data_IF_504181881653
#
_entry.id   IF_504181881653
#
_cell.length_a   1.000
_cell.length_b   1.000
_cell.length_c   1.000
_cell.angle_alpha   90.00
_cell.angle_beta   90.00
_cell.angle_gamma   90.00
#
_symmetry.space_group_name_H-M   'P 1'
#
loop_
_entity.id
_entity.type
_entity.pdbx_description
1 polymer ?
#
# COMPACT_ATOMS: atom_id res chain seq x y z
N UNK A 1 -13.06 11.60 8.99
CA UNK A 1 -12.81 10.43 7.84
C UNK A 1 -11.27 10.14 8.21
N UNK A 2 -11.13 8.96 7.87
CA UNK A 2 -9.42 8.41 8.08
C UNK A 2 -9.25 7.92 6.58
N UNK A 3 -8.06 7.78 6.10
CA UNK A 3 -7.25 7.43 4.69
C UNK A 3 -6.46 6.48 5.21
N UNK A 4 -6.34 5.66 3.83
CA UNK A 4 -4.86 4.66 3.76
C UNK A 4 -4.39 5.30 2.44
N UNK A 5 -2.94 5.62 2.55
CA UNK A 5 -1.92 5.82 1.63
C UNK A 5 -1.12 4.32 1.28
N UNK A 6 -1.47 3.65 0.03
CA UNK A 6 0.14 2.98 0.17
C UNK A 6 0.73 3.55 -0.85
N UNK A 7 2.40 2.69 -0.62
CA UNK A 7 3.31 3.48 -1.26
C UNK A 7 4.39 2.43 -1.63
N UNK A 8 4.92 1.75 -2.77
CA UNK A 8 6.07 1.02 -3.09
C UNK A 8 7.26 2.00 -2.84
N UNK A 9 8.09 1.22 -2.18
CA UNK A 9 9.63 1.63 -2.33
C UNK A 9 10.80 0.87 -2.39
N UNK A 10 11.97 1.11 -3.35
CA UNK A 10 13.31 -0.03 -3.70
C UNK A 10 13.58 -0.24 -1.84
N UNK A 11 14.92 -0.48 -2.03
CA UNK A 11 15.61 -0.22 -0.69
C UNK A 11 16.66 0.65 -0.74
N UNK A 12 16.66 1.68 -1.60
CA UNK A 12 17.61 3.10 -1.15
C UNK A 12 16.35 4.23 -1.26
N UNK A 13 15.15 3.41 -0.53
CA UNK A 13 13.39 4.09 -0.34
C UNK A 13 13.28 5.72 -1.69
N UNK A 14 13.73 5.01 -2.70
CA UNK A 14 13.40 5.53 -4.14
C UNK A 14 11.73 4.90 -4.41
N UNK A 15 10.69 5.64 -4.45
CA UNK A 15 9.34 5.44 -5.31
C UNK A 15 10.03 4.40 -6.75
N UNK A 16 9.39 3.11 -6.22
CA UNK A 16 8.90 1.96 -7.16
C UNK A 16 7.64 2.16 -7.42
N UNK A 17 7.13 2.89 -8.51
CA UNK A 17 5.73 2.68 -9.39
C UNK A 17 5.57 1.82 -10.39
N UNK A 18 6.26 0.90 -10.59
CA UNK A 18 5.86 -0.24 -11.46
C UNK A 18 7.95 -0.76 -12.41
N UNK A 19 7.70 -1.80 -12.55
CA UNK A 19 8.61 -2.78 -12.91
C UNK A 19 8.67 -3.07 -14.70
N UNK A 20 9.26 -2.70 -15.30
CA UNK A 20 9.40 -3.19 -16.61
C UNK A 20 8.10 -2.27 -17.48
N UNK A 21 7.91 -0.99 -16.75
CA UNK A 21 5.88 -0.83 -17.58
C UNK A 21 5.15 -0.87 -17.21
N UNK A 22 4.78 -1.92 -16.12
CA UNK A 22 3.62 -2.62 -15.64
C UNK A 22 3.68 -1.53 -14.20
N UNK A 23 2.29 -1.01 -13.75
CA UNK A 23 2.20 -0.46 -12.61
C UNK A 23 1.60 -1.28 -11.13
N UNK A 24 2.51 -1.31 -10.06
CA UNK A 24 1.66 -1.93 -9.12
C UNK A 24 0.23 -1.50 -9.12
N UNK A 25 -0.34 -2.84 -8.21
CA UNK A 25 -1.87 -2.35 -7.91
C UNK A 25 -2.09 -2.72 -6.65
N UNK A 26 -2.40 -1.72 -5.83
CA UNK A 26 -2.77 -1.73 -4.27
C UNK A 26 -4.31 -2.03 -4.36
N UNK A 27 -4.47 -3.00 -3.49
CA UNK A 27 -5.96 -3.13 -3.18
C UNK A 27 -5.81 -3.21 -1.26
N UNK A 28 -8.17 -3.10 -1.38
CA UNK A 28 -7.97 -3.18 -0.05
C UNK A 28 -8.81 -4.14 0.43
N UNK A 29 -9.06 -4.89 1.50
CA UNK A 29 -9.58 -5.88 1.76
C UNK A 29 -10.30 -5.32 2.88
N UNK A 30 -11.36 -6.61 3.52
CA UNK A 30 -12.03 -6.14 4.52
C UNK A 30 -12.93 -7.09 5.10
N UNK A 31 -12.68 -7.93 5.94
CA UNK A 31 -13.46 -9.56 6.55
C UNK A 31 -12.86 -10.38 5.71
N UNK A 32 -12.15 -9.89 4.28
CA UNK A 32 -11.60 -11.48 3.44
C UNK A 32 -12.11 -10.96 2.22
N UNK A 33 -12.87 -9.79 2.53
CA UNK A 33 -13.75 -9.28 0.78
C UNK A 33 -12.32 -8.32 0.24
N UNK A 34 -12.79 -8.03 -1.05
CA UNK A 34 -12.05 -6.98 -1.95
C UNK A 34 -13.20 -5.80 -1.90
N UNK A 35 -12.52 -4.68 -1.12
CA UNK A 35 -13.55 -3.53 -0.92
C UNK A 35 -13.27 -2.45 -2.12
N UNK A 36 -11.85 -2.26 -2.64
CA UNK A 36 -10.96 -1.07 -3.24
C UNK A 36 -10.18 -2.05 -3.56
N UNK A 37 -9.47 -1.28 -5.10
CA UNK A 37 -8.40 -1.41 -5.66
C UNK A 37 -8.10 -0.36 -6.82
N UNK A 38 -6.67 0.13 -6.33
CA UNK A 38 -6.36 1.33 -7.23
C UNK A 38 -4.51 1.35 -7.90
N UNK A 39 -4.07 2.04 -8.99
CA UNK A 39 -2.69 1.61 -9.48
C UNK A 39 -2.30 2.46 -8.51
N UNK A 40 -0.96 2.31 -8.61
CA UNK A 40 0.08 2.76 -8.12
C UNK A 40 0.56 4.40 -9.08
N UNK A 41 -0.34 5.29 -8.27
CA UNK A 41 0.11 6.69 -9.23
C UNK A 41 1.76 7.09 -9.93
N UNK A 42 1.90 7.47 -11.02
CA UNK A 42 3.62 7.86 -11.70
C UNK A 42 3.75 9.20 -10.78
N UNK A 43 2.61 9.95 -10.65
CA UNK A 43 3.07 11.06 -10.47
C UNK A 43 3.43 11.03 -8.83
N UNK A 44 2.29 10.66 -7.89
CA UNK A 44 2.40 11.06 -6.60
C UNK A 44 3.23 9.90 -5.55
N UNK A 45 3.42 8.74 -6.40
CA UNK A 45 3.80 7.64 -6.38
C UNK A 45 3.46 6.89 -5.11
N UNK A 46 2.07 6.93 -5.24
CA UNK A 46 1.00 6.32 -3.54
C UNK A 46 -0.26 6.01 -4.54
N UNK A 47 -1.04 4.90 -3.90
CA UNK A 47 -2.61 5.00 -4.29
C UNK A 47 -3.34 4.95 -2.83
N UNK A 48 -4.44 6.27 -2.94
CA UNK A 48 -5.47 6.16 -1.71
C UNK A 48 -6.25 5.69 -1.48
N UNK A 49 -6.60 5.49 -0.41
CA UNK A 49 -8.47 4.54 0.26
C UNK A 49 -9.21 6.05 1.36
N UNK A 50 -9.95 6.99 0.32
CA UNK A 50 -10.08 7.54 1.31
C UNK A 50 -11.59 7.57 1.95
N UNK A 51 -12.21 7.88 2.79
CA UNK A 51 -13.36 8.00 3.40
C UNK A 51 -14.10 6.78 4.13
N UNK A 52 -12.33 5.78 4.75
CA UNK A 52 -12.70 4.91 5.61
C UNK A 52 -13.37 5.02 6.77
N UNK A 53 -14.10 4.20 7.35
CA UNK A 53 -14.64 4.01 8.69
C UNK A 53 -13.15 3.52 9.37
N UNK A 54 -13.89 3.62 11.16
CA UNK A 54 -12.71 2.74 12.05
C UNK A 54 -13.10 1.47 11.54
N UNK A 55 -12.15 0.78 11.79
CA UNK A 55 -11.98 -1.11 11.26
C UNK A 55 -10.38 -1.68 11.58
N UNK A 56 -10.97 -2.53 10.92
CA UNK A 56 -9.44 -3.74 10.80
C UNK A 56 -9.62 -3.90 9.14
N UNK A 57 -8.96 -3.80 8.54
CA UNK A 57 -8.03 -3.74 6.82
C UNK A 57 -7.19 -4.67 6.73
N UNK A 58 -7.05 -5.21 5.65
CA UNK A 58 -5.95 -5.31 4.91
C UNK A 58 -4.97 -5.25 3.81
N UNK A 59 -4.52 -4.55 3.84
CA UNK A 59 -3.76 -3.46 2.75
C UNK A 59 -2.70 -4.67 1.81
N UNK A 60 -3.22 -5.08 0.65
CA UNK A 60 -2.23 -5.44 -0.36
C UNK A 60 -2.05 -4.72 -1.61
N UNK A 61 -0.67 -5.33 -1.92
CA UNK A 61 -0.26 -5.16 -3.75
C UNK A 61 -0.01 -6.12 -4.19
N UNK A 62 -0.36 -6.32 -5.22
CA UNK A 62 -0.28 -6.77 -6.25
C UNK A 62 1.18 -6.39 -7.37
N UNK A 63 1.55 -7.10 -7.84
CA UNK A 63 2.36 -7.21 -9.26
C UNK A 63 2.91 -8.87 -9.86
N UNK A 64 2.74 -8.85 -11.03
CA UNK A 64 3.25 -9.99 -12.18
C UNK A 64 4.71 -10.67 -11.87
N UNK A 65 5.81 -9.39 -12.05
CA UNK A 65 7.25 -9.40 -11.87
C UNK A 65 7.71 -9.49 -10.74
N UNK A 66 7.30 -9.55 -9.47
CA UNK A 66 7.87 -9.27 -7.87
C UNK A 66 7.49 -11.16 -7.06
N UNK A 67 8.41 -10.99 -6.05
CA UNK A 67 8.34 -11.79 -5.19
C UNK A 67 7.59 -11.83 -4.22
N UNK A 68 7.24 -11.91 -3.27
CA UNK A 68 5.06 -12.80 -3.64
C UNK A 68 4.72 -11.92 -4.95
N UNK A 69 4.28 -12.38 -5.89
CA UNK A 69 3.56 -11.54 -6.85
C UNK A 69 1.85 -10.72 -5.84
N UNK A 70 1.72 -11.15 -4.65
CA UNK A 70 0.68 -10.75 -3.99
C UNK A 70 1.23 -10.39 -2.71
N UNK A 71 1.41 -9.69 -2.19
CA UNK A 71 2.00 -9.36 -0.63
C UNK A 71 0.61 -8.12 0.43
N UNK A 72 0.25 -8.41 1.25
CA UNK A 72 -0.66 -8.11 2.13
C UNK A 72 0.51 -7.55 3.86
N UNK A 73 -0.67 -6.28 4.42
CA UNK A 73 -0.16 -5.77 5.74
C UNK A 73 -1.44 -5.86 6.52
N UNK A 74 -1.83 -6.30 7.58
CA UNK A 74 -3.10 -6.15 8.12
C UNK A 74 -2.54 -4.54 8.80
N UNK A 75 -3.95 -3.58 8.68
CA UNK A 75 -3.82 -2.52 9.45
C UNK A 75 -5.05 -2.04 9.99
N UNK A 76 -5.04 -0.85 11.25
CA UNK A 76 -6.21 -0.91 11.82
C UNK A 76 -6.55 0.81 11.81
N UNK A 77 -7.55 1.23 11.12
CA UNK A 77 -7.81 2.50 11.83
C UNK A 77 -8.62 2.84 13.05
N UNK A 78 -8.01 3.61 14.00
CA UNK A 78 -8.61 3.53 15.62
C UNK A 78 -9.36 4.13 15.72
N UNK A 79 -8.83 5.36 14.89
CA UNK A 79 -9.73 6.92 15.63
C UNK A 79 -10.03 7.82 13.85
N UNK A 80 -11.17 8.96 14.40
CA UNK A 80 -11.60 9.29 13.10
C UNK A 80 -10.29 10.24 12.68
N UNK A 81 -9.85 10.91 11.82
CA UNK A 81 -8.72 11.62 10.95
C UNK A 81 -7.75 11.25 10.90
N UNK A 82 -7.62 9.09 11.20
CA UNK A 82 -6.12 8.93 11.08
C UNK A 82 -5.94 9.01 9.59
N UNK A 83 -4.42 9.23 9.17
CA UNK A 83 -4.12 9.17 7.82
C UNK A 83 -2.65 7.95 8.15
N UNK A 84 -2.79 6.34 7.55
CA UNK A 84 -2.49 5.24 7.98
C UNK A 84 -1.16 5.52 6.34
N UNK A 85 -0.03 5.29 6.42
CA UNK A 85 0.50 4.85 5.85
C UNK A 85 1.31 3.35 5.50
N UNK A 86 0.99 2.86 4.21
CA UNK A 86 1.61 1.69 4.38
C UNK A 86 2.22 1.10 3.07
N UNK A 87 4.04 1.43 3.48
CA UNK A 87 4.82 1.55 2.77
C UNK A 87 5.81 -0.30 2.55
N UNK A 88 5.46 -0.87 1.19
CA UNK A 88 5.82 -2.00 0.48
C UNK A 88 7.34 -1.45 0.19
N UNK A 89 7.95 -1.85 0.79
CA UNK A 89 9.97 -2.19 0.65
C UNK A 89 10.08 -3.39 -0.20
N UNK A 90 10.65 -2.61 -1.65
CA UNK A 90 11.35 -4.26 -2.51
C UNK A 90 12.44 -4.05 -2.82
N UNK A 91 13.55 -4.64 -2.54
CA UNK A 91 14.46 -5.20 -3.52
C UNK A 91 14.95 -4.83 -5.02
N UNK A 92 14.69 -4.43 -5.25
CA UNK A 92 14.62 -3.94 -6.91
C UNK A 92 14.93 -4.92 -7.84
N UNK A 93 16.98 -5.06 -7.40
CA UNK A 93 17.38 -6.21 -8.27
C UNK A 93 16.89 -7.41 -8.47
N UNK A 94 16.32 -7.71 -7.28
CA UNK A 94 16.03 -9.17 -6.88
C UNK A 94 14.61 -9.29 -7.39
N UNK A 95 13.72 -8.38 -7.55
CA UNK A 95 12.06 -7.83 -7.36
C UNK A 95 11.37 -8.90 -6.19
N UNK A 96 12.16 -8.58 -5.03
CA UNK A 96 11.47 -9.19 -3.87
C UNK A 96 11.29 -8.44 -2.77
N UNK A 97 9.68 -8.57 -2.37
CA UNK A 97 9.44 -7.85 -1.08
C UNK A 97 10.28 -8.29 0.20
N UNK A 98 10.73 -6.85 0.35
CA UNK A 98 12.14 -7.14 2.09
C UNK A 98 11.18 -6.87 2.90
N UNK A 99 10.08 -5.75 3.18
CA UNK A 99 9.33 -5.46 4.10
C UNK A 99 8.20 -4.78 3.53
N UNK A 100 6.86 -4.57 4.81
CA UNK A 100 5.81 -3.80 4.57
C UNK A 100 6.13 -2.91 5.76
N UNK A 101 5.86 -1.78 6.10
CA UNK A 101 6.34 -0.91 6.90
C UNK A 101 4.21 -0.15 7.44
N UNK A 102 4.66 0.35 8.33
CA UNK A 102 3.14 0.95 8.79
C UNK A 102 3.49 2.60 9.47
N UNK A 103 2.59 3.37 9.66
CA UNK A 103 2.91 4.75 9.74
C UNK A 103 1.41 5.13 10.23
N UNK A 104 1.14 5.63 11.30
CA UNK A 104 0.04 6.48 11.39
C UNK A 104 0.32 7.63 11.55
N UNK A 105 -0.46 8.80 11.13
CA UNK A 105 -0.81 10.61 11.36
C UNK A 105 -1.91 10.23 11.68
N UNK A 106 -2.04 12.00 12.16
CA UNK A 106 -3.58 12.25 12.31
C UNK A 106 -3.25 13.75 11.48
N UNK A 107 -4.61 14.06 10.79
CA UNK A 107 -4.41 15.26 10.04
C UNK A 107 -4.74 16.25 10.93
N UNK A 108 -4.26 17.20 10.58
CA UNK A 108 -4.36 18.40 10.92
C UNK A 108 -5.48 19.50 11.61
#
# INVERSE_FOLDING_TARGET
>A
MSDIFVMIRNQANNALTSIDGIPFVAFLEREGQLIAEETIELIYADAGFDDLPIGEYTVGVRHERVEPQKATCPVAIRGANEVVLVTFVYLEPERVLLNAQIAVEKRL
#
